data_IF_101978649373
#
_entry.id   IF_101978649373
#
_cell.length_a   1.000
_cell.length_b   1.000
_cell.length_c   1.000
_cell.angle_alpha   90.00
_cell.angle_beta   90.00
_cell.angle_gamma   90.00
#
_symmetry.space_group_name_H-M   'P 1'
#
loop_
_entity.id
_entity.type
_entity.pdbx_description
1 polymer ?
#
# COMPACT_ATOMS: atom_id res chain seq x y z
N UNK A 1 6.84 -27.01 12.33
CA UNK A 1 6.30 -26.40 11.00
C UNK A 1 5.30 -25.34 11.92
N UNK A 2 5.71 -23.86 11.63
CA UNK A 2 4.58 -22.97 12.41
C UNK A 2 3.91 -22.64 11.09
N UNK A 3 2.78 -22.72 11.62
CA UNK A 3 1.30 -22.25 10.60
C UNK A 3 1.68 -20.60 11.21
N UNK A 4 2.07 -19.73 10.15
CA UNK A 4 2.43 -18.18 10.08
C UNK A 4 0.68 -17.69 9.70
N UNK A 5 -0.20 -18.05 10.47
CA UNK A 5 -2.03 -16.70 10.35
C UNK A 5 -1.61 -15.66 10.87
N UNK A 6 -2.13 -14.51 9.73
CA UNK A 6 -1.95 -13.03 10.14
C UNK A 6 -3.78 -12.75 10.89
N UNK A 7 -3.22 -12.77 12.24
CA UNK A 7 -4.92 -12.61 13.31
C UNK A 7 -4.77 -10.93 13.39
N UNK A 8 -5.82 -10.32 13.16
CA UNK A 8 -6.06 -9.03 13.76
C UNK A 8 -6.22 -8.61 14.65
N UNK A 9 -5.13 -7.69 15.25
CA UNK A 9 -4.90 -7.39 16.59
C UNK A 9 -6.04 -6.93 17.19
N UNK A 10 -7.65 -6.44 17.25
CA UNK A 10 -8.49 -5.97 17.35
C UNK A 10 -9.45 -7.02 18.41
N UNK A 11 -8.72 -8.11 18.23
CA UNK A 11 -9.34 -8.89 19.40
C UNK A 11 -8.80 -9.56 20.34
N UNK A 12 -7.76 -8.95 20.59
CA UNK A 12 -6.73 -8.93 21.78
C UNK A 12 -6.27 -8.27 22.96
N UNK A 13 -6.65 -8.17 24.18
CA UNK A 13 -5.86 -6.80 24.94
C UNK A 13 -4.59 -6.50 24.70
N UNK A 14 -3.89 -5.70 24.88
CA UNK A 14 -2.83 -4.72 25.03
C UNK A 14 -1.71 -5.91 25.72
N UNK A 15 -2.18 -6.82 26.91
CA UNK A 15 -1.21 -7.08 27.58
C UNK A 15 -1.35 -8.65 27.02
N UNK A 16 -1.82 -8.93 26.30
CA UNK A 16 -1.82 -10.17 25.76
C UNK A 16 -0.25 -10.93 24.48
N UNK A 17 0.35 -9.36 24.24
CA UNK A 17 1.21 -9.53 23.37
C UNK A 17 2.46 -9.74 24.38
N UNK A 18 3.38 -10.63 23.41
CA UNK A 18 4.91 -10.35 24.17
C UNK A 18 5.78 -9.22 23.29
N UNK A 19 6.33 -8.59 24.52
CA UNK A 19 7.31 -7.31 24.10
C UNK A 19 8.94 -8.27 23.56
N UNK A 20 9.10 -7.87 22.56
CA UNK A 20 10.12 -8.16 21.82
C UNK A 20 11.00 -8.30 22.18
N UNK A 21 12.00 -9.05 23.17
CA UNK A 21 13.33 -8.62 23.79
C UNK A 21 14.38 -7.60 22.98
N UNK A 22 14.03 -7.35 21.48
CA UNK A 22 14.61 -6.49 20.78
C UNK A 22 14.01 -5.06 21.03
N UNK A 23 13.18 -4.78 21.74
CA UNK A 23 12.79 -3.67 22.47
C UNK A 23 13.91 -3.16 23.26
N UNK A 24 15.14 -3.78 23.98
CA UNK A 24 16.03 -3.51 24.66
C UNK A 24 17.38 -2.66 23.50
N UNK A 25 17.29 -3.30 22.23
CA UNK A 25 18.73 -3.15 21.30
C UNK A 25 18.46 -2.24 20.45
N UNK A 26 17.53 -1.09 20.60
CA UNK A 26 16.99 -0.36 19.34
C UNK A 26 17.28 -0.31 17.83
N UNK A 27 16.38 -2.03 17.94
CA UNK A 27 16.02 -2.21 16.69
C UNK A 27 14.40 -2.58 16.34
N UNK A 28 14.04 -2.14 15.79
CA UNK A 28 12.38 -2.00 15.60
C UNK A 28 12.39 -2.73 13.93
N UNK A 29 11.79 -3.84 13.91
CA UNK A 29 10.86 -4.44 12.71
C UNK A 29 9.29 -3.99 13.35
N UNK A 30 9.33 -2.77 12.23
CA UNK A 30 8.01 -2.34 12.18
C UNK A 30 6.63 -3.50 12.21
N UNK A 31 6.19 -3.51 13.36
CA UNK A 31 4.58 -4.05 13.48
C UNK A 31 4.51 -5.79 13.57
N UNK A 32 5.70 -6.19 14.17
CA UNK A 32 5.57 -7.54 14.20
C UNK A 32 5.14 -7.83 15.89
N UNK A 33 3.87 -7.91 15.87
CA UNK A 33 3.57 -7.99 17.43
C UNK A 33 3.15 -9.61 17.90
N UNK A 34 3.89 -10.04 18.57
CA UNK A 34 3.71 -11.90 18.81
C UNK A 34 2.81 -11.78 20.31
N UNK A 35 1.71 -12.68 20.14
CA UNK A 35 0.53 -13.12 20.56
C UNK A 35 1.54 -14.37 21.69
N UNK A 36 1.40 -13.73 23.00
CA UNK A 36 1.39 -15.18 24.03
C UNK A 36 0.74 -16.27 24.22
N UNK A 37 1.05 -17.46 24.21
CA UNK A 37 0.24 -18.82 24.60
C UNK A 37 -0.34 -18.83 25.13
N UNK A 38 -0.90 -17.60 26.16
CA UNK A 38 -2.22 -17.47 27.24
C UNK A 38 -3.13 -16.65 27.12
N UNK A 39 -2.66 -16.33 25.72
CA UNK A 39 -3.67 -14.72 25.30
C UNK A 39 -5.55 -15.50 24.99
N UNK A 40 -6.30 -14.99 25.00
CA UNK A 40 -7.64 -15.38 25.09
C UNK A 40 -8.35 -14.74 24.14
N UNK A 41 -9.06 -14.98 23.52
CA UNK A 41 -10.05 -14.43 22.42
C UNK A 41 -11.02 -13.23 23.57
N UNK A 42 -10.90 -12.43 23.14
CA UNK A 42 -12.09 -11.26 23.43
C UNK A 42 -13.19 -10.96 22.88
N UNK A 43 -14.22 -11.45 23.11
CA UNK A 43 -15.39 -11.52 21.94
C UNK A 43 -15.53 -9.99 22.08
N UNK A 44 -15.85 -9.00 20.41
CA UNK A 44 -15.66 -7.72 20.34
C UNK A 44 -17.40 -7.32 20.57
N UNK A 45 -17.65 -6.58 21.93
CA UNK A 45 -18.64 -5.94 21.58
C UNK A 45 -18.91 -4.92 21.10
N UNK A 46 -18.14 -4.48 20.08
CA UNK A 46 -18.16 -3.21 19.11
C UNK A 46 -18.99 -3.70 18.35
N UNK A 47 -20.46 -3.19 18.01
CA UNK A 47 -20.92 -3.38 16.76
C UNK A 47 -19.83 -2.14 15.79
N UNK A 48 -20.28 -3.00 14.48
CA UNK A 48 -19.34 -2.30 13.25
C UNK A 48 -20.22 -1.34 13.23
N UNK A 49 -19.44 0.11 12.79
CA UNK A 49 -19.59 1.38 12.62
C UNK A 49 -20.16 1.24 11.23
N UNK A 50 -21.14 0.17 10.77
CA UNK A 50 -21.65 0.67 8.95
C UNK A 50 -23.02 0.57 9.44
N UNK A 51 -24.03 1.98 9.98
CA UNK A 51 -25.28 2.34 9.81
C UNK A 51 -25.38 3.50 10.59
N UNK A 52 -24.14 4.63 10.43
CA UNK A 52 -24.62 6.75 10.45
C UNK A 52 -24.19 7.12 8.97
N UNK A 53 -25.63 7.38 8.85
CA UNK A 53 -25.22 8.61 7.40
C UNK A 53 -24.27 9.51 7.67
N UNK A 54 -23.07 9.31 6.12
CA UNK A 54 -22.32 10.46 6.71
C UNK A 54 -22.85 11.49 6.26
N UNK A 55 -24.34 11.97 6.42
CA UNK A 55 -24.68 13.55 6.32
C UNK A 55 -24.92 13.96 7.75
N UNK A 56 -25.18 13.61 8.49
CA UNK A 56 -25.65 13.44 10.21
C UNK A 56 -23.93 14.45 10.47
N UNK A 57 -23.07 13.49 10.36
CA UNK A 57 -21.41 14.13 11.11
C UNK A 57 -20.75 15.54 10.71
N UNK A 58 -21.39 15.62 9.19
CA UNK A 58 -21.28 16.80 8.49
C UNK A 58 -22.11 18.27 8.98
N UNK A 59 -23.51 18.01 9.17
CA UNK A 59 -24.33 18.75 9.31
C UNK A 59 -23.32 19.57 10.96
N UNK A 60 -23.50 18.16 11.96
CA UNK A 60 -23.31 18.97 13.27
C UNK A 60 -21.81 19.08 13.44
N UNK A 61 -20.55 19.19 12.67
CA UNK A 61 -18.96 19.72 12.49
C UNK A 61 -20.04 21.37 11.79
N UNK A 62 -21.00 21.60 10.98
CA UNK A 62 -20.64 22.74 10.70
C UNK A 62 -21.53 23.99 11.74
N UNK A 63 -22.45 22.82 12.72
CA UNK A 63 -23.28 23.83 13.51
C UNK A 63 -22.45 24.55 14.46
N UNK A 64 -21.26 23.47 14.88
CA UNK A 64 -19.97 23.94 15.59
C UNK A 64 -19.08 24.96 15.52
N UNK A 65 -18.89 25.10 14.30
CA UNK A 65 -18.03 25.99 13.49
C UNK A 65 -18.95 27.35 13.32
N UNK A 66 -19.79 27.32 13.09
CA UNK A 66 -20.38 28.46 13.19
C UNK A 66 -21.15 29.22 14.27
N UNK A 67 -21.15 28.26 15.86
CA UNK A 67 -21.30 29.37 16.97
C UNK A 67 -19.90 29.84 17.73
N UNK A 68 -18.62 29.35 17.01
CA UNK A 68 -17.67 29.80 17.37
C UNK A 68 -17.18 31.03 16.61
N UNK A 69 -18.06 31.17 15.51
CA UNK A 69 -17.55 32.64 14.77
C UNK A 69 -18.58 33.76 15.69
N UNK A 70 -19.36 33.61 15.85
CA UNK A 70 -20.27 34.98 16.69
C UNK A 70 -19.89 35.48 17.79
N UNK A 71 -19.04 34.40 18.51
CA UNK A 71 -18.43 35.07 19.84
C UNK A 71 -17.09 35.98 19.68
N UNK A 72 -16.54 35.72 18.55
CA UNK A 72 -15.98 36.50 18.61
C UNK A 72 -15.93 38.29 17.80
N UNK A 73 -16.68 38.28 17.56
CA UNK A 73 -17.19 39.48 17.15
C UNK A 73 -18.01 40.89 18.05
N UNK A 74 -18.22 40.41 19.09
CA UNK A 74 -18.55 41.40 19.81
C UNK A 74 -18.19 42.22 20.91
N UNK A 75 -16.48 41.76 20.95
CA UNK A 75 -15.85 42.18 22.90
C UNK A 75 -15.05 43.85 21.84
N UNK A 76 -15.08 44.07 20.54
CA UNK A 76 -14.85 45.82 20.32
C UNK A 76 -15.43 46.60 19.76
N UNK A 77 -16.61 47.02 20.65
CA UNK A 77 -17.25 48.19 20.65
C UNK A 77 -17.70 49.19 21.58
N UNK A 78 -16.81 50.18 22.27
CA UNK A 78 -16.70 50.85 23.46
C UNK A 78 -15.70 50.67 24.21
N UNK A 79 -14.75 51.55 24.52
CA UNK A 79 -15.02 53.43 25.30
C UNK A 79 -13.80 54.13 24.40
N UNK A 80 -14.22 55.21 23.76
CA UNK A 80 -13.78 56.67 23.76
C UNK A 80 -13.24 56.89 25.11
N UNK A 81 -12.51 57.14 25.31
CA UNK A 81 -11.71 58.45 26.18
C UNK A 81 -10.54 59.15 25.93
N UNK A 82 -10.06 60.29 25.44
CA UNK A 82 -8.91 61.43 25.36
C UNK A 82 -8.09 61.18 26.56
N UNK A 83 -7.21 61.12 26.55
CA UNK A 83 -6.29 61.56 27.64
C UNK A 83 -4.34 61.84 26.78
N UNK A 84 -4.17 63.04 26.92
CA UNK A 84 -3.21 63.69 27.61
C UNK A 84 -2.46 63.49 28.69
N UNK A 85 -2.02 62.76 28.97
CA UNK A 85 -1.29 62.24 30.38
C UNK A 85 -0.31 61.81 29.99
N UNK A 86 1.19 62.75 30.90
CA UNK A 86 2.14 62.51 31.16
C UNK A 86 3.13 61.68 31.40
N UNK A 87 3.69 60.96 30.55
CA UNK A 87 4.76 59.72 30.56
C UNK A 87 5.10 59.00 32.04
N UNK A 88 4.63 58.60 33.07
CA UNK A 88 5.45 57.89 34.19
C UNK A 88 6.11 56.84 33.27
N UNK A 89 7.20 56.84 33.81
CA UNK A 89 8.28 55.72 33.20
C UNK A 89 8.35 55.04 34.36
N UNK A 90 7.32 53.78 34.29
CA UNK A 90 7.60 52.71 35.28
C UNK A 90 7.99 51.48 34.44
N UNK A 91 9.22 51.02 35.58
CA UNK A 91 9.68 49.89 34.79
C UNK A 91 8.89 48.90 33.41
N UNK A 92 9.24 49.01 32.82
CA UNK A 92 8.10 47.95 31.90
C UNK A 92 8.17 47.06 32.37
N UNK A 93 6.57 46.28 32.86
CA UNK A 93 6.46 45.33 33.62
C UNK A 93 6.62 43.96 32.33
N UNK A 94 7.65 42.98 32.82
CA UNK A 94 8.31 42.18 32.61
C UNK A 94 7.18 40.93 32.32
N UNK A 95 6.46 40.27 32.58
CA UNK A 95 5.03 39.88 32.70
C UNK A 95 4.31 40.01 31.51
N UNK A 96 4.31 41.34 31.20
CA UNK A 96 3.38 42.01 30.23
C UNK A 96 3.83 41.66 28.78
N UNK A 97 4.67 42.06 28.64
CA UNK A 97 6.48 41.49 27.68
C UNK A 97 5.45 39.60 27.59
N UNK A 98 6.36 39.18 28.44
CA UNK A 98 5.88 37.72 28.10
C UNK A 98 4.62 37.45 27.56
N UNK A 99 3.91 37.73 28.22
CA UNK A 99 2.36 37.52 27.30
C UNK A 99 2.40 38.09 26.42
N UNK A 100 3.00 39.06 25.58
CA UNK A 100 2.86 39.62 24.33
C UNK A 100 3.21 38.37 23.48
N UNK A 101 4.47 38.11 23.86
CA UNK A 101 5.45 37.26 22.70
C UNK A 101 4.66 35.80 23.03
N UNK A 102 4.41 35.25 24.49
CA UNK A 102 3.37 34.15 24.16
C UNK A 102 2.44 34.52 23.15
N UNK A 103 1.54 35.51 23.53
CA UNK A 103 0.62 35.36 21.95
C UNK A 103 1.14 35.08 20.82
N UNK A 104 2.05 36.04 20.66
CA UNK A 104 2.55 36.11 18.98
C UNK A 104 3.15 34.54 18.69
N UNK A 105 4.25 33.93 19.48
CA UNK A 105 4.24 32.53 19.23
C UNK A 105 3.25 31.66 18.71
N UNK A 106 2.28 32.10 19.69
CA UNK A 106 1.05 31.07 19.37
C UNK A 106 0.38 31.51 18.44
N UNK A 107 0.22 32.84 17.61
CA UNK A 107 -0.48 33.49 16.36
C UNK A 107 0.71 32.21 15.19
N UNK A 108 2.19 32.95 15.45
CA UNK A 108 2.99 32.41 14.41
C UNK A 108 2.75 30.79 13.83
N UNK A 109 2.69 30.67 15.43
CA UNK A 109 2.66 28.63 15.24
C UNK A 109 1.11 28.48 14.79
N UNK A 110 -0.54 29.26 14.88
CA UNK A 110 -1.14 28.76 14.19
C UNK A 110 -1.00 28.89 12.94
N UNK A 111 -0.60 30.31 12.22
CA UNK A 111 -0.03 30.32 10.59
C UNK A 111 0.70 29.31 10.03
N UNK A 112 1.66 28.95 10.37
CA UNK A 112 2.99 28.35 9.59
C UNK A 112 1.85 26.71 10.09
N UNK A 113 1.22 26.07 10.90
CA UNK A 113 0.40 25.04 10.71
C UNK A 113 -0.99 24.98 9.80
N UNK A 114 -1.40 26.35 9.72
CA UNK A 114 -2.61 26.25 8.72
C UNK A 114 -1.96 26.54 7.40
N UNK A 115 -0.62 27.16 6.60
CA UNK A 115 0.12 26.93 5.57
C UNK A 115 0.41 25.44 5.34
N UNK A 116 0.92 24.69 6.26
CA UNK A 116 1.03 23.46 6.02
C UNK A 116 -0.35 22.70 5.90
N UNK A 117 -0.93 22.92 6.76
CA UNK A 117 -2.28 21.89 6.40
C UNK A 117 -3.21 22.39 4.74
N UNK A 118 -3.04 23.68 4.14
CA UNK A 118 -3.14 24.03 2.93
C UNK A 118 -2.83 23.36 2.01
N UNK A 119 -1.38 23.29 2.37
CA UNK A 119 -0.21 22.72 1.15
C UNK A 119 -0.50 20.61 1.27
N UNK A 120 -0.71 20.17 2.79
CA UNK A 120 -1.25 18.92 2.74
C UNK A 120 -2.63 18.32 2.15
N UNK A 121 -3.59 19.49 2.29
CA UNK A 121 -4.96 19.36 1.41
C UNK A 121 -4.76 19.62 0.11
N UNK A 122 -3.73 20.23 -0.54
CA UNK A 122 -3.68 20.36 -1.99
C UNK A 122 -2.66 19.04 -2.32
N UNK A 123 -2.07 18.47 -1.78
CA UNK A 123 -1.58 17.33 -2.05
C UNK A 123 -2.24 16.16 -1.64
N UNK A 124 -2.98 15.73 -0.98
CA UNK A 124 -3.92 14.97 -0.84
C UNK A 124 -5.41 15.07 -2.13
N UNK A 125 -5.08 16.05 -2.50
CA UNK A 125 -6.40 16.53 -3.80
C UNK A 125 -5.88 15.80 -5.06
N UNK A 126 -4.49 16.31 -5.01
CA UNK A 126 -3.34 15.83 -6.25
C UNK A 126 -3.35 14.47 -6.21
N UNK A 127 -3.45 13.63 -5.30
CA UNK A 127 -2.72 12.16 -5.14
C UNK A 127 -4.45 11.66 -5.06
N UNK A 128 -5.43 12.14 -5.10
CA UNK A 128 -6.44 11.84 -5.61
C UNK A 128 -7.02 11.55 -6.84
N UNK A 129 -7.04 12.78 -7.56
CA UNK A 129 -6.94 13.08 -9.01
C UNK A 129 -6.02 11.67 -9.68
N UNK A 130 -5.12 11.59 -9.23
CA UNK A 130 -3.71 11.10 -10.25
C UNK A 130 -4.39 9.62 -9.83
N UNK A 131 -5.00 8.61 -8.82
CA UNK A 131 -5.39 7.62 -8.32
C UNK A 131 -6.56 7.46 -9.51
N UNK A 132 -7.24 8.59 -9.54
CA UNK A 132 -8.80 8.55 -10.30
C UNK A 132 -8.08 7.95 -11.57
N UNK A 133 -7.35 8.77 -12.30
CA UNK A 133 -6.99 8.80 -13.64
C UNK A 133 -6.21 8.25 -13.68
N UNK A 134 -5.49 7.06 -12.97
CA UNK A 134 -4.41 5.37 -12.77
C UNK A 134 -5.87 4.44 -12.96
N UNK A 135 -6.76 4.35 -12.06
CA UNK A 135 -8.35 3.08 -12.38
C UNK A 135 -8.60 3.66 -13.00
N UNK A 136 -8.68 4.73 -14.04
CA UNK A 136 -9.70 4.76 -15.49
C UNK A 136 -8.57 4.26 -16.70
N UNK A 137 -7.30 4.28 -16.54
CA UNK A 137 -6.33 3.78 -16.91
C UNK A 137 -6.46 2.14 -17.09
N UNK A 138 -6.44 1.53 -15.48
CA UNK A 138 -6.68 -0.12 -15.54
C UNK A 138 -7.46 -0.63 -16.36
N UNK A 139 -9.03 0.13 -15.59
CA UNK A 139 -9.83 -0.07 -16.81
C UNK A 139 -9.87 -0.48 -18.15
N UNK A 140 -9.06 0.31 -18.55
CA UNK A 140 -9.28 0.64 -20.11
C UNK A 140 -8.32 -0.26 -20.41
N UNK A 141 -7.15 -0.82 -20.02
CA UNK A 141 -6.03 -1.38 -20.10
C UNK A 141 -6.55 -2.90 -20.11
N UNK A 142 -7.33 -3.22 -19.00
CA UNK A 142 -8.75 -4.71 -18.99
C UNK A 142 -9.44 -4.76 -19.91
N UNK A 143 -9.76 -3.99 -20.29
CA UNK A 143 -10.98 -3.96 -21.26
C UNK A 143 -10.13 -4.35 -23.00
N UNK A 144 -8.93 -3.96 -22.91
CA UNK A 144 -8.03 -3.89 -24.04
C UNK A 144 -7.69 -5.84 -24.25
N UNK A 145 -7.09 -6.07 -22.89
CA UNK A 145 -6.66 -7.50 -22.43
C UNK A 145 -7.62 -8.59 -23.35
N UNK A 146 -7.55 -9.30 -24.18
CA UNK A 146 -8.21 -10.56 -24.61
C UNK A 146 -8.18 -11.52 -23.24
N UNK A 147 -9.64 -11.85 -23.52
CA UNK A 147 -10.14 -12.63 -22.18
C UNK A 147 -9.09 -14.06 -22.27
N UNK A 148 -9.02 -13.72 -20.77
CA UNK A 148 -7.69 -14.87 -20.58
C UNK A 148 -8.20 -16.77 -21.15
N UNK A 149 -9.49 -16.82 -20.88
CA UNK A 149 -10.44 -18.05 -21.62
C UNK A 149 -9.52 -18.15 -23.13
N UNK A 150 -9.59 -17.31 -23.56
CA UNK A 150 -9.42 -17.64 -25.17
C UNK A 150 -7.66 -17.85 -25.54
N UNK A 151 -6.94 -17.49 -24.77
CA UNK A 151 -5.78 -17.67 -24.68
C UNK A 151 -5.02 -19.21 -23.37
N UNK A 152 -5.95 -19.42 -23.12
CA UNK A 152 -5.95 -20.74 -22.36
C UNK A 152 -6.16 -21.99 -23.23
N UNK A 153 -7.21 -22.17 -24.37
CA UNK A 153 -7.34 -22.40 -25.42
C UNK A 153 -5.96 -23.21 -26.03
N UNK A 154 -5.12 -22.29 -26.71
CA UNK A 154 -4.20 -22.02 -27.56
C UNK A 154 -2.61 -22.46 -26.86
N UNK A 155 -2.87 -21.60 -25.72
CA UNK A 155 -1.02 -21.32 -24.94
C UNK A 155 -1.11 -22.24 -24.29
N UNK A 156 -0.37 -23.34 -23.26
CA UNK A 156 -0.14 -23.95 -22.14
C UNK A 156 -0.45 -22.13 -21.33
N UNK A 157 -0.41 -22.57 -19.80
CA UNK A 157 -0.50 -21.94 -18.79
C UNK A 157 1.20 -21.56 -18.74
N UNK A 158 1.99 -22.28 -19.06
CA UNK A 158 3.47 -21.79 -18.87
C UNK A 158 4.38 -20.81 -19.84
N UNK A 159 3.13 -20.82 -21.02
CA UNK A 159 3.53 -19.71 -22.47
C UNK A 159 2.57 -18.80 -21.52
N UNK A 160 1.52 -18.66 -21.66
CA UNK A 160 0.95 -17.71 -20.85
C UNK A 160 1.23 -16.77 -19.68
N UNK A 161 2.05 -17.41 -19.24
CA UNK A 161 2.82 -16.39 -17.79
C UNK A 161 3.97 -16.07 -18.51
N UNK A 162 4.76 -16.17 -19.52
CA UNK A 162 5.98 -15.71 -20.18
C UNK A 162 5.04 -14.62 -21.24
N UNK A 163 3.97 -14.46 -21.61
CA UNK A 163 3.10 -13.52 -22.60
C UNK A 163 2.83 -12.66 -21.25
N UNK A 164 2.55 -12.89 -20.14
CA UNK A 164 2.06 -11.78 -19.31
C UNK A 164 2.95 -11.27 -18.49
N UNK A 165 4.38 -11.40 -19.00
CA UNK A 165 5.64 -10.93 -17.70
C UNK A 165 6.41 -10.81 -19.04
N UNK A 166 6.84 -9.90 -19.67
CA UNK A 166 7.29 -9.81 -20.97
C UNK A 166 8.83 -9.31 -19.80
N UNK A 167 8.72 -8.87 -19.49
CA UNK A 167 9.81 -8.59 -18.66
C UNK A 167 10.88 -9.94 -17.78
N UNK A 168 10.43 -10.77 -17.72
CA UNK A 168 10.69 -12.04 -17.46
C UNK A 168 11.28 -12.91 -18.19
N UNK A 169 12.99 -12.82 -18.59
CA UNK A 169 14.00 -13.48 -19.13
C UNK A 169 13.56 -15.20 -19.07
N UNK A 170 13.54 -15.73 -18.00
CA UNK A 170 13.11 -17.17 -17.51
C UNK A 170 12.21 -17.36 -16.92
N UNK A 171 11.65 -18.89 -17.73
CA UNK A 171 10.53 -19.44 -16.74
C UNK A 171 10.97 -21.00 -16.53
N UNK A 172 10.54 -21.37 -15.59
CA UNK A 172 10.70 -22.64 -15.68
C UNK A 172 9.10 -23.69 -15.95
N UNK A 173 9.39 -24.47 -17.28
CA UNK A 173 9.00 -25.14 -18.58
C UNK A 173 8.47 -26.40 -17.37
N UNK A 174 7.23 -26.56 -17.69
CA UNK A 174 6.84 -28.00 -17.39
C UNK A 174 7.17 -28.99 -18.30
N UNK A 175 6.96 -30.40 -17.74
CA UNK A 175 7.18 -31.47 -18.33
C UNK A 175 6.42 -31.83 -19.55
N UNK A 176 4.94 -31.15 -19.41
CA UNK A 176 4.10 -31.16 -20.59
C UNK A 176 4.62 -30.08 -21.98
N UNK A 177 4.77 -28.66 -21.14
CA UNK A 177 5.45 -27.34 -21.88
C UNK A 177 6.89 -28.11 -22.87
N UNK A 178 7.88 -29.12 -22.80
CA UNK A 178 8.65 -29.32 -22.92
C UNK A 178 8.37 -30.58 -23.69
N UNK A 179 7.73 -31.34 -23.51
CA UNK A 179 6.95 -32.78 -24.58
C UNK A 179 6.67 -32.06 -25.98
N UNK A 180 5.66 -31.23 -25.59
CA UNK A 180 4.78 -30.50 -26.54
C UNK A 180 5.57 -30.10 -27.48
N UNK A 181 7.05 -29.40 -26.89
CA UNK A 181 7.98 -28.52 -27.82
C UNK A 181 8.74 -29.48 -28.55
N UNK A 182 9.49 -30.67 -27.80
CA UNK A 182 10.15 -31.29 -28.29
C UNK A 182 9.34 -32.75 -29.66
N UNK A 183 7.63 -32.44 -29.51
CA UNK A 183 6.65 -33.22 -30.74
C UNK A 183 6.97 -32.14 -31.91
N UNK A 184 6.74 -30.76 -31.75
CA UNK A 184 6.67 -29.96 -32.71
C UNK A 184 8.06 -29.90 -33.46
N UNK A 185 9.25 -29.64 -32.46
CA UNK A 185 10.53 -30.12 -33.22
C UNK A 185 11.08 -30.84 -33.65
N UNK A 186 10.28 -32.46 -33.61
CA UNK A 186 10.59 -33.29 -34.14
C UNK A 186 9.90 -33.92 -35.10
N UNK A 187 8.84 -33.36 -35.78
CA UNK A 187 7.60 -32.71 -37.28
C UNK A 187 8.69 -31.81 -37.94
N UNK A 188 9.16 -30.82 -37.45
CA UNK A 188 10.31 -29.66 -38.20
C UNK A 188 11.06 -28.88 -37.29
N UNK A 189 12.47 -29.42 -37.52
CA UNK A 189 13.27 -28.56 -37.00
C UNK A 189 13.56 -26.85 -37.26
N UNK A 190 12.74 -26.70 -38.61
CA UNK A 190 12.49 -25.04 -38.99
C UNK A 190 11.81 -24.81 -38.68
N UNK A 191 10.04 -25.43 -38.57
CA UNK A 191 9.26 -24.36 -38.13
C UNK A 191 9.34 -23.64 -36.62
N UNK A 192 9.93 -24.96 -35.79
CA UNK A 192 10.46 -24.25 -34.60
C UNK A 192 11.09 -22.91 -34.48
N UNK A 193 12.08 -23.19 -35.27
CA UNK A 193 13.18 -21.83 -34.85
C UNK A 193 12.25 -20.94 -35.64
N UNK A 194 11.58 -20.65 -36.76
CA UNK A 194 10.41 -19.73 -37.64
C UNK A 194 9.87 -19.35 -36.27
N UNK A 195 9.10 -20.31 -35.20
CA UNK A 195 8.35 -19.31 -34.40
C UNK A 195 9.03 -19.08 -33.21
N UNK A 196 10.12 -19.58 -33.21
CA UNK A 196 10.91 -19.04 -31.83
C UNK A 196 11.31 -17.82 -32.05
N UNK A 197 11.89 -17.21 -33.59
CA UNK A 197 12.43 -16.39 -33.81
C UNK A 197 11.28 -14.89 -34.17
N UNK A 198 9.83 -15.63 -34.30
CA UNK A 198 8.60 -14.74 -33.95
C UNK A 198 8.49 -14.29 -33.01
N UNK A 199 9.25 -14.78 -31.94
CA UNK A 199 8.64 -14.77 -30.67
C UNK A 199 7.41 -14.86 -29.64
N UNK A 200 7.33 -16.48 -30.40
CA UNK A 200 6.52 -17.36 -29.73
C UNK A 200 6.95 -18.14 -28.67
N UNK A 201 6.08 -18.13 -27.41
CA UNK A 201 6.47 -18.66 -26.46
C UNK A 201 6.94 -20.52 -26.08
N UNK A 202 8.49 -20.28 -26.92
CA UNK A 202 8.82 -21.94 -26.92
C UNK A 202 10.04 -21.71 -26.18
N UNK A 203 10.16 -23.35 -25.77
CA UNK A 203 11.66 -23.23 -24.51
C UNK A 203 12.77 -22.99 -25.58
N UNK A 204 13.63 -22.75 -25.05
CA UNK A 204 15.14 -22.38 -25.93
C UNK A 204 15.65 -23.96 -26.26
N UNK A 205 16.63 -23.38 -27.70
CA UNK A 205 16.87 -24.97 -27.80
C UNK A 205 18.25 -25.59 -27.05
N UNK A 206 18.63 -24.78 -26.76
CA UNK A 206 19.46 -25.07 -24.97
C UNK A 206 18.69 -26.12 -24.07
N UNK A 207 18.00 -25.61 -23.39
CA UNK A 207 16.50 -26.42 -22.05
C UNK A 207 15.68 -27.48 -22.65
N UNK A 208 15.97 -27.79 -24.44
CA UNK A 208 15.30 -29.05 -25.14
C UNK A 208 16.41 -30.00 -24.74
N UNK A 209 17.86 -29.76 -25.51
CA UNK A 209 18.53 -30.57 -25.44
C UNK A 209 19.00 -31.05 -23.95
N UNK A 210 19.01 -30.06 -22.87
CA UNK A 210 19.35 -30.45 -21.53
C UNK A 210 18.19 -31.66 -20.70
N UNK A 211 16.92 -31.15 -21.18
CA UNK A 211 15.71 -31.95 -20.95
C UNK A 211 16.08 -33.41 -21.85
N UNK A 212 16.51 -33.49 -23.28
CA UNK A 212 16.77 -35.00 -23.53
C UNK A 212 18.17 -35.39 -22.67
N UNK A 213 19.08 -34.92 -22.43
CA UNK A 213 20.28 -34.98 -21.81
C UNK A 213 19.63 -36.15 -20.47
N UNK A 214 18.44 -35.59 -19.86
CA UNK A 214 18.24 -35.74 -18.40
C UNK A 214 17.30 -37.38 -18.71
N UNK A 215 16.09 -37.32 -19.39
CA UNK A 215 15.75 -37.86 -20.13
C UNK A 215 16.50 -39.51 -20.73
N UNK A 216 17.83 -39.27 -21.20
CA UNK A 216 18.70 -40.41 -21.62
C UNK A 216 19.18 -40.62 -20.35
N UNK A 217 19.68 -39.77 -19.64
CA UNK A 217 20.45 -40.29 -18.48
C UNK A 217 19.69 -41.27 -16.94
N UNK A 218 18.38 -40.78 -17.39
CA UNK A 218 17.40 -41.77 -16.20
C UNK A 218 17.07 -43.17 -17.18
N UNK A 219 17.41 -43.88 -18.54
CA UNK A 219 16.80 -45.03 -18.50
C UNK A 219 17.95 -45.41 -19.16
N UNK A 220 19.21 -44.56 -18.44
CA UNK A 220 20.33 -46.06 -18.65
C UNK A 220 20.44 -46.66 -17.00
N UNK A 221 19.70 -46.45 -16.30
CA UNK A 221 19.72 -47.13 -15.01
C UNK A 221 19.17 -48.46 -14.88
N UNK A 222 18.21 -48.91 -15.81
CA UNK A 222 17.12 -50.10 -15.77
C UNK A 222 17.40 -51.15 -16.61
N UNK A 223 18.76 -51.40 -17.33
CA UNK A 223 19.26 -52.29 -18.07
C UNK A 223 20.31 -52.88 -16.92
N UNK A 224 20.21 -54.21 -17.14
CA UNK A 224 21.09 -55.23 -16.52
C UNK A 224 20.92 -55.60 -15.17
N UNK A 225 19.75 -56.81 -15.35
CA UNK A 225 19.91 -57.85 -14.46
C UNK A 225 19.65 -59.46 -15.53
N UNK A 226 20.84 -60.11 -15.51
CA UNK A 226 21.10 -61.15 -16.50
C UNK A 226 20.66 -61.87 -15.37
#
# INVERSE_FOLDING_TARGET
>A
MYMSGNVCSIHFAADDFELPLQQLCNYTVENTRILKSTAVLVPSTKKRPSELSKEDSVKQRRLIVDEAIFETHNVQAGTSNSLDQEIPTDPINLDQIVVLVMASIRRIRRTQNFDRNLKFGKKCEQLIERNNELEKEIVEIKAKIPDLSTLERIFSPGQIRLLLHPSKKKIRWSSKDIASAISLKSVSPKAYRYLQNNKFPLPGLSTLREWARKLNSSSRGVERVD
#
